data_IF_146229200422
#
_entry.id   IF_146229200422
#
_cell.length_a   1.000
_cell.length_b   1.000
_cell.length_c   1.000
_cell.angle_alpha   90.00
_cell.angle_beta   90.00
_cell.angle_gamma   90.00
#
_symmetry.space_group_name_H-M   'P 1'
#
loop_
_entity.id
_entity.type
_entity.pdbx_description
1 polymer ?
#
# COMPACT_ATOMS: atom_id res chain seq x y z
N UNK A 1 -9.27 12.20 -4.82
CA UNK A 1 -9.58 10.67 -3.61
C UNK A 1 -8.13 10.29 -3.86
N UNK A 2 -7.50 10.21 -2.36
CA UNK A 2 -5.99 9.43 -2.70
C UNK A 2 -6.21 8.20 -2.28
N UNK A 3 -5.09 7.50 -3.13
CA UNK A 3 -4.99 6.12 -3.39
C UNK A 3 -3.64 5.83 -2.71
N UNK A 4 -3.70 4.72 -1.90
CA UNK A 4 -2.42 4.18 -1.27
C UNK A 4 -2.52 2.79 -1.51
N UNK A 5 -1.17 2.62 -2.10
CA UNK A 5 -0.67 1.12 -2.68
C UNK A 5 0.24 0.69 -1.83
N UNK A 6 -0.15 -0.49 -1.22
CA UNK A 6 0.69 -1.17 -0.22
C UNK A 6 1.52 -2.45 -1.30
N UNK A 7 2.64 -2.00 -1.02
CA UNK A 7 3.75 -2.87 -1.79
C UNK A 7 4.69 -4.48 -1.08
N UNK A 8 4.51 -5.46 -1.00
CA UNK A 8 5.25 -6.49 -0.33
C UNK A 8 5.65 -7.40 -1.26
N UNK A 9 7.27 -7.83 -0.94
CA UNK A 9 7.10 -8.57 -1.71
C UNK A 9 7.38 -10.21 -1.08
N UNK A 10 7.37 -10.07 0.27
CA UNK A 10 7.11 -11.14 1.14
C UNK A 10 6.01 -12.08 1.58
N UNK A 11 5.29 -11.74 0.63
CA UNK A 11 4.00 -12.54 0.09
C UNK A 11 2.70 -12.65 1.05
N UNK A 12 1.43 -12.80 0.41
CA UNK A 12 -0.05 -12.33 0.19
C UNK A 12 -0.52 -11.92 1.46
N UNK A 13 -0.10 -12.51 2.32
CA UNK A 13 -0.53 -12.69 4.41
C UNK A 13 -0.05 -11.39 4.70
N UNK A 14 1.37 -10.78 4.63
CA UNK A 14 1.84 -9.68 5.10
C UNK A 14 1.43 -8.33 4.27
N UNK A 15 1.20 -8.53 2.98
CA UNK A 15 0.73 -7.19 2.11
C UNK A 15 -0.65 -7.10 2.88
N UNK A 16 -1.87 -8.15 3.17
CA UNK A 16 -3.15 -7.91 3.61
C UNK A 16 -3.42 -7.70 5.16
N UNK A 17 -2.39 -8.21 5.61
CA UNK A 17 -2.52 -7.42 7.40
C UNK A 17 -2.21 -5.53 7.18
N UNK A 18 -1.14 -5.51 6.52
CA UNK A 18 -0.51 -4.04 6.49
C UNK A 18 -2.02 -3.20 5.89
N UNK A 19 -2.46 -3.39 5.09
CA UNK A 19 -4.00 -2.60 4.00
C UNK A 19 -5.07 -2.73 5.16
N UNK A 20 -5.01 -3.96 6.28
CA UNK A 20 -6.03 -4.06 7.20
C UNK A 20 -5.90 -2.72 8.12
N UNK A 21 -4.11 -3.16 8.61
CA UNK A 21 -4.22 -1.38 9.93
C UNK A 21 -4.19 -0.21 8.98
N UNK A 22 -3.47 -0.20 7.79
CA UNK A 22 -3.63 1.09 7.15
C UNK A 22 -5.52 1.56 7.21
N UNK A 23 -6.14 1.10 6.66
CA UNK A 23 -7.60 1.07 6.39
C UNK A 23 -8.11 0.81 7.90
N UNK A 24 -7.72 0.79 9.60
CA UNK A 24 -7.74 0.56 10.72
C UNK A 24 -7.56 2.14 10.78
N UNK A 25 -6.24 2.73 10.59
CA UNK A 25 -6.13 3.81 10.96
C UNK A 25 -6.70 5.16 10.52
N UNK A 26 -7.01 4.72 8.93
CA UNK A 26 -7.50 5.61 8.33
C UNK A 26 -8.94 6.01 8.38
N UNK A 27 -9.30 5.05 9.14
CA UNK A 27 -10.85 5.45 9.93
C UNK A 27 -10.70 5.86 10.97
N UNK A 28 -9.78 5.40 11.73
CA UNK A 28 -9.57 5.84 13.08
C UNK A 28 -9.19 7.67 13.12
N UNK A 29 -8.84 7.81 11.88
CA UNK A 29 -8.34 9.51 11.49
C UNK A 29 -9.56 10.18 11.13
N UNK A 30 -10.60 9.47 10.15
CA UNK A 30 -11.37 10.31 9.51
C UNK A 30 -11.27 10.20 8.06
N UNK A 31 -10.58 9.72 7.90
CA UNK A 31 -9.86 9.58 6.56
C UNK A 31 -10.03 9.11 5.42
N UNK A 32 -10.92 9.29 4.18
CA UNK A 32 -11.24 8.60 3.28
C UNK A 32 -10.46 8.24 2.46
N UNK A 33 -9.76 7.48 1.97
CA UNK A 33 -8.66 6.98 1.17
C UNK A 33 -9.08 5.50 0.62
N UNK A 34 -8.34 5.52 -0.13
CA UNK A 34 -8.42 3.95 -1.51
C UNK A 34 -7.54 3.12 -0.91
N UNK A 35 -7.68 2.05 -0.62
CA UNK A 35 -6.06 1.50 0.05
C UNK A 35 -6.05 0.14 -0.62
N UNK A 36 -5.02 -0.37 -1.38
CA UNK A 36 -5.31 -1.47 -2.16
C UNK A 36 -3.69 -1.96 -2.09
N UNK A 37 -3.38 -3.23 -2.27
CA UNK A 37 -1.73 -3.82 -2.02
C UNK A 37 -1.48 -5.22 -3.49
N UNK A 38 -0.53 -4.87 -3.54
CA UNK A 38 0.05 -5.17 -4.93
C UNK A 38 1.25 -5.99 -4.11
N UNK A 39 1.82 -6.85 -5.81
CA UNK A 39 3.48 -7.37 -5.03
C UNK A 39 4.33 -6.45 -5.88
N UNK A 40 5.50 -6.51 -5.72
CA UNK A 40 6.87 -5.70 -6.17
C UNK A 40 7.00 -5.61 -7.76
N UNK A 41 6.69 -6.21 -8.79
CA UNK A 41 6.99 -6.65 -10.37
C UNK A 41 5.62 -6.13 -10.49
N UNK A 42 4.40 -5.50 -10.04
CA UNK A 42 3.57 -5.10 -10.70
C UNK A 42 3.04 -4.01 -10.19
N UNK A 43 3.96 -3.49 -8.86
CA UNK A 43 3.77 -1.85 -7.95
C UNK A 43 4.30 -0.85 -8.17
N UNK A 44 5.29 -1.36 -8.94
CA UNK A 44 6.68 -0.52 -9.99
C UNK A 44 5.41 0.16 -11.47
N UNK A 45 4.60 -0.31 -11.82
CA UNK A 45 3.61 0.51 -12.96
C UNK A 45 2.15 0.87 -12.07
N UNK A 46 1.93 0.54 -11.41
CA UNK A 46 0.56 1.15 -10.80
C UNK A 46 0.81 2.33 -10.02
N UNK A 47 -0.21 3.69 -10.15
CA UNK A 47 -0.17 4.92 -10.04
C UNK A 47 -0.44 5.01 -8.44
N UNK A 48 -0.09 5.35 -7.26
CA UNK A 48 -0.32 5.68 -6.58
C UNK A 48 -0.08 7.02 -6.00
N UNK A 49 -0.72 8.03 -5.06
CA UNK A 49 -0.72 9.32 -4.56
C UNK A 49 0.31 8.93 -3.31
N UNK A 50 0.48 7.54 -2.94
CA UNK A 50 0.91 6.85 -1.71
C UNK A 50 1.69 5.36 -1.76
N UNK A 51 3.05 4.85 -1.75
CA UNK A 51 3.20 3.88 -1.88
C UNK A 51 4.11 3.11 -0.06
N UNK A 52 3.26 2.73 0.64
CA UNK A 52 3.82 1.55 1.50
C UNK A 52 4.14 0.32 1.43
N UNK A 53 5.50 0.11 1.60
CA UNK A 53 6.04 -0.85 1.50
C UNK A 53 7.49 -1.15 2.16
N UNK A 54 8.47 -2.29 2.44
CA UNK A 54 9.97 -2.15 2.68
C UNK A 54 10.38 -1.49 1.91
N UNK A 55 11.87 -1.41 2.35
CA UNK A 55 12.46 -0.12 1.94
C UNK A 55 13.16 -0.65 0.64
N UNK A 56 13.15 -1.68 0.51
CA UNK A 56 13.39 -2.59 -0.90
C UNK A 56 12.43 -1.91 -2.27
N UNK A 57 11.06 -1.55 -2.01
CA UNK A 57 10.34 -1.00 -2.93
C UNK A 57 11.36 0.05 -3.33
N UNK A 58 12.01 0.07 -4.71
CA UNK A 58 12.83 1.31 -5.21
C UNK A 58 11.94 1.63 -6.25
N UNK A 59 10.35 2.38 -6.02
CA UNK A 59 9.59 3.08 -6.60
C UNK A 59 10.14 4.28 -6.92
N UNK A 60 10.50 4.23 -7.92
CA UNK A 60 11.82 5.23 -8.82
C UNK A 60 10.90 6.57 -9.04
N UNK A 61 10.98 7.72 -7.81
CA UNK A 61 10.59 9.07 -7.75
C UNK A 61 11.19 9.67 -9.26
#
# INVERSE_FOLDING_TARGET
MKKILVVCGNGLGSSFIIEMNVKKVLNELGIEAEVSHTDLTTGQTEKADLYLGSERFSGST
#
